data_IF_627202059026
#
_entry.id   IF_627202059026
#
_cell.length_a   1.000
_cell.length_b   1.000
_cell.length_c   1.000
_cell.angle_alpha   90.00
_cell.angle_beta   90.00
_cell.angle_gamma   90.00
#
_symmetry.space_group_name_H-M   'P 1'
#
loop_
_entity.id
_entity.type
_entity.pdbx_description
1 polymer ?
#
# COMPACT_ATOMS: atom_id res chain seq x y z
N UNK A 1 3.77 -13.85 20.95
CA UNK A 1 3.32 -13.53 19.21
C UNK A 1 3.33 -12.05 19.09
N UNK A 2 4.57 -11.57 19.03
CA UNK A 2 5.05 -10.13 18.78
C UNK A 2 4.68 -9.08 17.54
N UNK A 3 4.34 -10.04 16.59
CA UNK A 3 4.06 -9.47 15.00
C UNK A 3 3.33 -9.40 14.60
N UNK A 4 1.72 -10.14 15.44
CA UNK A 4 -0.05 -10.04 15.67
C UNK A 4 -0.17 -8.65 14.89
N UNK A 5 0.28 -7.37 15.25
CA UNK A 5 -0.54 -6.03 14.77
C UNK A 5 0.08 -5.84 13.26
N UNK A 6 1.44 -6.40 13.04
CA UNK A 6 1.96 -6.28 11.17
C UNK A 6 0.98 -6.94 10.46
N UNK A 7 0.72 -8.48 11.32
CA UNK A 7 0.12 -9.13 9.94
C UNK A 7 -1.30 -8.41 9.98
N UNK A 8 -1.70 -8.08 11.19
CA UNK A 8 -3.71 -7.33 11.05
C UNK A 8 -3.33 -6.20 10.16
N UNK A 9 -2.11 -5.55 9.97
CA UNK A 9 -1.84 -4.54 9.00
C UNK A 9 -2.40 -4.86 7.67
N UNK A 10 -1.00 -5.88 7.30
CA UNK A 10 -0.68 -6.40 5.96
C UNK A 10 -2.15 -6.80 5.75
N UNK A 11 -2.81 -7.92 6.01
CA UNK A 11 -4.13 -8.12 6.36
C UNK A 11 -5.42 -7.22 6.04
N UNK A 12 -5.38 -6.26 6.81
CA UNK A 12 -5.93 -5.12 6.50
C UNK A 12 -6.10 -4.48 5.04
N UNK A 13 -4.64 -4.16 4.50
CA UNK A 13 -4.31 -3.40 3.00
C UNK A 13 -4.91 -4.56 2.50
N UNK A 14 -4.51 -5.85 2.63
CA UNK A 14 -5.25 -6.78 1.19
C UNK A 14 -5.90 -7.12 1.15
N UNK A 15 -7.14 -6.76 2.32
CA UNK A 15 -8.61 -6.77 2.05
C UNK A 15 -8.89 -5.35 1.29
N UNK A 16 -8.18 -4.46 1.71
CA UNK A 16 -8.78 -3.16 1.38
C UNK A 16 -8.55 -3.06 -0.53
N UNK A 17 -7.28 -3.49 -1.01
CA UNK A 17 -6.92 -3.89 -2.06
C UNK A 17 -7.70 -4.87 -2.92
N UNK A 18 -8.23 -6.06 -2.54
CA UNK A 18 -9.24 -6.70 -2.95
C UNK A 18 -10.45 -6.18 -2.80
N UNK A 19 -11.41 -5.26 -2.26
CA UNK A 19 -12.30 -4.55 -2.27
C UNK A 19 -12.09 -3.40 -3.31
N UNK A 20 -10.97 -2.84 -3.51
CA UNK A 20 -11.00 -1.82 -4.94
C UNK A 20 -10.49 -2.76 -5.79
N UNK A 21 -10.45 -4.01 -6.02
CA UNK A 21 -10.51 -4.40 -7.16
C UNK A 21 -11.81 -5.07 -7.89
N UNK A 22 -12.54 -5.05 -6.94
CA UNK A 22 -14.25 -5.30 -6.87
C UNK A 22 -14.79 -3.77 -7.29
N UNK A 23 -14.51 -2.83 -7.21
CA UNK A 23 -15.05 -1.46 -7.39
C UNK A 23 -14.69 -0.93 -8.68
N UNK A 24 -13.10 -1.78 -8.98
CA UNK A 24 -12.53 -1.24 -10.58
C UNK A 24 -12.70 -2.13 -10.80
N UNK A 25 -13.22 -3.00 -12.00
CA UNK A 25 -13.36 -4.00 -12.41
C UNK A 25 -11.81 -3.66 -13.69
N UNK A 26 -11.54 -2.29 -14.06
CA UNK A 26 -11.29 -2.10 -15.45
C UNK A 26 -9.24 -2.15 -14.69
N UNK A 27 -9.56 -2.21 -13.52
CA UNK A 27 -7.44 -2.34 -12.28
C UNK A 27 -7.89 -3.69 -11.71
N UNK A 28 -8.77 -4.20 -12.39
CA UNK A 28 -8.98 -5.72 -10.99
C UNK A 28 -7.70 -6.66 -11.23
N UNK A 29 -7.16 -6.93 -12.31
CA UNK A 29 -5.86 -7.62 -11.85
C UNK A 29 -4.54 -6.86 -11.66
N UNK A 30 -4.71 -5.50 -11.58
CA UNK A 30 -3.83 -4.31 -10.79
C UNK A 30 -3.66 -4.34 -9.14
N UNK A 31 -4.75 -3.97 -8.41
CA UNK A 31 -5.35 -4.34 -7.05
C UNK A 31 -4.92 -5.62 -6.66
N UNK A 32 -5.39 -6.57 -7.45
CA UNK A 32 -5.27 -8.11 -7.36
C UNK A 32 -3.85 -7.91 -6.44
N UNK A 33 -3.28 -7.77 -8.00
CA UNK A 33 -1.53 -8.04 -7.84
C UNK A 33 -0.95 -7.16 -6.71
N UNK A 34 -1.56 -6.07 -6.26
CA UNK A 34 -1.08 -5.41 -5.35
C UNK A 34 -1.19 -5.96 -4.02
N UNK A 35 -1.90 -6.11 -4.05
CA UNK A 35 -2.67 -7.76 -2.78
C UNK A 35 -1.85 -8.94 -2.30
N UNK A 36 -1.05 -9.01 -3.10
CA UNK A 36 -0.10 -10.20 -3.05
C UNK A 36 1.03 -9.48 -2.46
N UNK A 37 1.80 -8.35 -2.45
CA UNK A 37 2.79 -8.31 -2.01
C UNK A 37 2.46 -8.68 -0.79
N UNK A 38 1.06 -8.03 0.24
CA UNK A 38 0.98 -7.76 1.47
C UNK A 38 0.64 -9.49 1.88
N UNK A 39 0.34 -10.83 1.18
CA UNK A 39 0.41 -11.75 1.15
C UNK A 39 1.52 -11.82 1.41
N UNK A 40 2.75 -11.78 0.13
CA UNK A 40 4.47 -12.15 0.74
C UNK A 40 4.80 -11.71 2.08
N UNK A 41 4.50 -10.05 2.66
CA UNK A 41 4.80 -9.94 3.56
C UNK A 41 4.36 -10.77 5.16
N UNK A 42 2.80 -11.20 5.06
CA UNK A 42 2.29 -12.08 5.85
C UNK A 42 2.81 -13.29 6.45
N UNK A 43 3.57 -13.73 5.10
CA UNK A 43 4.47 -14.58 4.75
C UNK A 43 5.82 -14.99 5.70
N UNK A 44 6.35 -14.03 5.02
CA UNK A 44 8.02 -13.39 5.84
C UNK A 44 8.09 -13.97 6.97
N UNK A 45 6.90 -12.53 7.68
CA UNK A 45 6.46 -12.92 9.38
C UNK A 45 6.44 -13.90 10.16
N UNK A 46 5.80 -14.81 9.22
CA UNK A 46 5.85 -16.62 9.98
C UNK A 46 6.83 -17.11 9.41
N UNK A 47 7.30 -16.76 8.87
CA UNK A 47 8.83 -17.33 7.99
C UNK A 47 10.12 -16.70 8.82
N UNK A 48 10.11 -16.02 10.09
CA UNK A 48 11.01 -15.43 10.77
C UNK A 48 11.60 -14.40 10.24
N UNK A 49 11.68 -13.69 8.85
CA UNK A 49 12.65 -13.31 8.06
C UNK A 49 11.67 -11.49 8.58
N UNK A 50 12.09 -11.17 9.49
CA UNK A 50 11.47 -9.97 10.16
C UNK A 50 12.01 -8.88 9.81
N UNK A 51 13.50 -8.44 9.38
CA UNK A 51 14.06 -7.85 8.61
C UNK A 51 13.47 -7.27 7.61
N UNK A 52 13.35 -8.12 6.70
CA UNK A 52 12.83 -8.39 4.82
C UNK A 52 11.31 -7.78 5.16
N UNK A 53 10.71 -8.28 6.28
CA UNK A 53 9.00 -8.29 6.15
C UNK A 53 8.84 -6.54 6.53
N UNK A 54 9.79 -5.90 7.54
CA UNK A 54 9.62 -4.69 8.14
C UNK A 54 10.03 -3.72 7.23
N UNK A 55 11.12 -4.07 5.80
CA UNK A 55 11.64 -3.55 5.04
C UNK A 55 10.35 -3.13 3.64
N UNK A 56 10.03 -4.55 3.58
CA UNK A 56 8.82 -4.08 2.23
C UNK A 56 7.60 -3.55 3.23
N UNK A 57 7.44 -3.94 4.45
CA UNK A 57 5.69 -3.38 5.17
C UNK A 57 6.21 -1.82 5.18
N UNK A 58 7.06 -1.25 4.56
CA UNK A 58 7.51 0.23 4.61
C UNK A 58 7.33 0.79 3.29
N UNK A 59 8.24 -0.09 2.24
CA UNK A 59 8.56 0.47 0.76
C UNK A 59 7.21 0.24 0.17
N UNK A 60 6.62 -1.48 0.45
CA UNK A 60 5.37 -1.70 -0.76
C UNK A 60 4.40 -0.52 -0.66
N UNK A 61 3.76 -0.50 0.67
CA UNK A 61 2.77 1.01 1.24
C UNK A 61 2.99 2.44 0.55
N UNK A 62 3.98 2.72 0.91
CA UNK A 62 5.18 4.08 0.25
C UNK A 62 4.24 4.00 -1.63
N UNK A 63 5.04 3.25 -2.05
CA UNK A 63 4.97 2.80 -3.50
C UNK A 63 3.53 2.65 -3.99
N UNK A 64 2.72 1.60 -3.29
CA UNK A 64 1.14 1.83 -3.22
C UNK A 64 0.43 3.53 -3.11
N UNK A 65 1.16 4.12 -2.31
CA UNK A 65 0.72 5.79 -2.21
C UNK A 65 1.35 6.34 -3.33
N UNK A 66 2.53 6.35 -3.54
CA UNK A 66 2.76 6.92 -4.54
C UNK A 66 2.21 6.83 -6.35
N UNK A 67 1.35 5.61 -6.28
CA UNK A 67 0.90 5.06 -7.56
C UNK A 67 -0.73 6.18 -7.23
N UNK A 68 -1.68 5.90 -5.97
CA UNK A 68 -2.25 6.50 -5.86
C UNK A 68 -2.61 8.14 -5.72
N UNK A 69 -1.63 8.49 -5.74
CA UNK A 69 -1.12 10.06 -5.92
C UNK A 69 -0.94 10.48 -7.05
N UNK A 70 -0.06 9.73 -8.08
CA UNK A 70 -0.13 9.80 -9.45
C UNK A 70 -1.51 9.55 -10.18
N UNK A 71 -2.34 8.35 -9.79
CA UNK A 71 -3.47 8.03 -10.33
C UNK A 71 -4.69 8.94 -10.17
N UNK A 72 -4.20 10.42 -9.04
CA UNK A 72 -5.27 11.37 -8.50
C UNK A 72 -6.16 10.78 -7.75
N UNK A 73 -6.54 9.27 -7.62
CA UNK A 73 -6.90 8.63 -6.68
C UNK A 73 -7.05 9.46 -5.14
N UNK A 74 -5.93 9.63 -4.58
CA UNK A 74 -6.02 9.96 -2.90
C UNK A 74 -6.31 11.89 -3.23
N UNK A 75 -5.87 12.36 -4.02
CA UNK A 75 -5.71 13.68 -4.48
C UNK A 75 -7.73 13.82 -4.27
N UNK A 76 -8.38 12.92 -5.29
CA UNK A 76 -9.65 12.89 -5.23
C UNK A 76 -10.42 12.53 -3.96
N UNK A 77 -10.03 11.72 -3.15
CA UNK A 77 -10.52 11.71 -1.95
C UNK A 77 -10.04 12.97 -0.70
N UNK A 78 -9.24 13.27 -1.03
CA UNK A 78 -8.86 14.08 0.46
C UNK A 78 -9.65 15.70 -0.55
N UNK A 79 -10.42 15.56 -1.42
CA UNK A 79 -11.20 16.49 -1.74
C UNK A 79 -12.53 16.49 -1.25
N UNK A 80 -12.90 15.43 -1.39
CA UNK A 80 -14.16 14.44 -1.00
C UNK A 80 -14.61 14.83 0.67
N UNK A 81 -13.49 14.71 1.64
CA UNK A 81 -13.11 15.08 2.66
C UNK A 81 -13.26 16.25 3.52
N UNK A 82 -12.59 17.16 2.16
CA UNK A 82 -12.52 18.67 2.33
C UNK A 82 -14.01 19.39 2.31
N UNK A 83 -14.73 19.03 0.90
CA UNK A 83 -15.82 19.14 1.06
C UNK A 83 -16.79 18.57 2.58
N UNK A 84 -16.73 17.33 2.97
CA UNK A 84 -17.30 17.15 3.97
C UNK A 84 -17.35 18.03 5.54
N UNK A 85 -15.70 18.97 5.80
CA UNK A 85 -15.45 19.66 6.77
C UNK A 85 -16.04 21.15 6.19
N UNK A 86 -15.81 21.63 4.91
CA UNK A 86 -16.49 22.57 4.32
C UNK A 86 -17.68 23.14 4.11
N UNK A 87 -18.56 24.36 4.17
CA UNK A 87 -20.09 23.68 4.18
C UNK A 87 -20.32 23.51 2.96
N UNK A 88 -21.54 23.39 3.25
CA UNK A 88 -22.40 22.20 2.52
C UNK A 88 -22.55 22.81 0.39
N UNK A 89 -22.36 22.09 0.17
CA UNK A 89 -22.35 22.33 -1.22
C UNK A 89 -23.32 21.12 -1.80
N UNK A 90 -24.49 21.66 -1.85
CA UNK A 90 -25.99 20.73 -2.05
C UNK A 90 -25.68 19.75 -3.56
N UNK A 91 -25.12 18.38 -3.37
CA UNK A 91 -25.56 17.73 -4.40
C UNK A 91 -24.32 17.04 -4.55
N UNK A 92 -23.05 16.70 -4.20
CA UNK A 92 -22.03 15.96 -3.72
C UNK A 92 -22.48 14.05 -3.30
N UNK A 93 -22.00 13.47 -4.35
CA UNK A 93 -22.78 12.03 -3.76
C UNK A 93 -21.46 11.58 -3.40
N UNK A 94 -21.36 10.07 -2.36
CA UNK A 94 -19.99 10.00 -2.24
C UNK A 94 -19.81 9.08 -3.01
N UNK A 95 -18.51 8.97 -3.61
CA UNK A 95 -17.88 8.33 -4.40
C UNK A 95 -16.74 6.67 -3.36
N UNK A 96 -17.57 5.72 -3.54
CA UNK A 96 -17.35 4.67 -2.83
C UNK A 96 -16.17 4.41 -3.40
N UNK A 97 -15.47 4.44 -4.32
CA UNK A 97 -13.44 4.11 -5.40
C UNK A 97 -13.21 5.23 -4.33
N UNK A 98 -13.37 6.44 -4.17
CA UNK A 98 -12.70 7.81 -3.41
C UNK A 98 -12.36 7.56 -1.88
N UNK A 99 -13.48 7.24 -1.31
CA UNK A 99 -13.74 6.93 0.41
C UNK A 99 -12.63 5.65 0.34
N UNK A 100 -12.51 4.74 -0.50
CA UNK A 100 -11.41 3.46 -0.15
C UNK A 100 -10.51 3.41 -0.30
N UNK A 101 -10.48 5.28 -1.12
CA UNK A 101 -8.47 5.24 -1.22
C UNK A 101 -8.02 5.73 -0.19
N UNK A 102 -9.03 6.57 0.44
CA UNK A 102 -8.14 7.26 1.36
C UNK A 102 -8.69 6.28 2.51
N UNK A 103 -9.43 5.32 2.91
CA UNK A 103 -9.18 3.92 4.19
C UNK A 103 -8.05 3.31 3.34
N UNK A 104 -7.89 2.66 2.65
CA UNK A 104 -6.42 1.99 2.12
C UNK A 104 -5.13 3.64 2.53
N UNK A 105 -5.57 4.01 1.95
CA UNK A 105 -4.01 5.51 2.10
C UNK A 105 -3.72 5.64 3.74
N UNK A 106 -4.45 5.72 4.52
CA UNK A 106 -4.40 5.69 6.07
C UNK A 106 -4.09 4.60 6.43
N UNK A 107 -4.32 3.04 5.87
CA UNK A 107 -3.79 1.84 6.99
C UNK A 107 -2.36 1.47 5.99
N UNK A 108 -2.09 2.07 4.93
CA UNK A 108 -0.65 2.32 4.10
C UNK A 108 0.26 3.35 4.86
N UNK A 109 -0.22 4.47 5.18
CA UNK A 109 0.25 5.34 5.99
C UNK A 109 1.16 4.65 7.61
N UNK A 110 -0.19 4.03 8.53
CA UNK A 110 -0.15 3.35 9.71
C UNK A 110 0.62 2.73 9.83
N UNK A 111 0.73 1.19 8.29
CA UNK A 111 2.08 0.28 8.37
C UNK A 111 2.86 0.60 8.09
N UNK A 112 3.47 1.92 7.70
CA UNK A 112 4.60 2.63 7.26
C UNK A 112 5.34 2.91 8.20
N UNK A 113 4.21 3.92 9.22
CA UNK A 113 4.54 4.36 10.73
C UNK A 113 4.68 2.92 11.74
N UNK A 114 4.41 1.85 11.67
CA UNK A 114 4.21 0.82 12.71
C UNK A 114 5.74 0.21 12.46
N UNK A 115 5.64 -0.13 11.03
CA UNK A 115 7.00 -0.61 10.61
C UNK A 115 7.86 0.06 10.74
N UNK A 116 8.39 1.30 10.36
CA UNK A 116 9.25 2.18 10.79
C UNK A 116 9.69 2.37 12.60
N UNK A 117 8.46 2.43 13.33
CA UNK A 117 8.95 2.39 14.04
C UNK A 117 9.68 1.18 14.88
N UNK A 118 9.44 -0.16 14.49
CA UNK A 118 9.63 -0.89 14.87
C UNK A 118 11.09 -1.57 14.32
N UNK A 119 11.15 -1.51 13.14
CA UNK A 119 12.19 -1.10 12.49
C UNK A 119 13.38 -0.62 13.43
N UNK A 120 13.71 0.64 13.74
CA UNK A 120 14.16 1.64 14.85
C UNK A 120 14.47 1.03 16.05
N UNK A 121 13.83 0.35 16.85
CA UNK A 121 13.52 -0.06 17.84
C UNK A 121 14.46 -1.90 17.74
N UNK A 122 14.05 -2.38 16.87
CA UNK A 122 15.14 -3.59 16.84
C UNK A 122 16.31 -3.57 16.25
N UNK A 123 16.28 -2.65 15.19
CA UNK A 123 17.42 -3.07 14.30
C UNK A 123 18.23 -1.69 13.97
N UNK A 124 18.61 -0.24 14.97
CA UNK A 124 19.10 0.83 14.43
C UNK A 124 20.39 0.72 15.19
N UNK A 125 20.71 -1.02 15.89
CA UNK A 125 22.40 -1.09 15.94
C UNK A 125 22.85 -1.69 14.89
N UNK A 126 22.46 -2.28 14.29
CA UNK A 126 23.06 -3.56 13.13
C UNK A 126 23.77 -3.37 12.38
N UNK A 127 23.91 -2.34 11.93
CA UNK A 127 24.87 -1.87 10.41
C UNK A 127 24.18 -2.31 8.81
N UNK A 128 23.48 -3.29 9.39
CA UNK A 128 22.80 -4.04 8.18
C UNK A 128 21.77 -3.41 7.34
N UNK A 129 21.42 -2.51 7.93
CA UNK A 129 20.32 -1.66 7.57
C UNK A 129 20.21 -1.31 6.34
N UNK A 130 21.35 -0.42 5.54
CA UNK A 130 21.71 -0.13 4.45
C UNK A 130 21.16 -1.19 3.40
N UNK A 131 22.12 -2.21 3.43
CA UNK A 131 21.71 -3.28 2.39
C UNK A 131 20.21 -3.92 2.32
N UNK A 132 19.56 -4.07 3.68
CA UNK A 132 18.83 -5.20 3.46
C UNK A 132 17.45 -4.02 3.00
N UNK A 133 17.57 -2.16 2.83
CA UNK A 133 16.61 -1.41 2.57
C UNK A 133 17.30 -1.44 1.24
N UNK A 134 17.74 -1.39 0.64
CA UNK A 134 18.67 -1.65 -0.94
C UNK A 134 17.96 -2.45 -1.15
N UNK A 135 17.99 -3.81 -1.16
CA UNK A 135 17.35 -4.96 -1.85
C UNK A 135 16.18 -4.60 -1.50
N UNK A 136 15.56 -4.87 -0.47
CA UNK A 136 13.98 -4.16 -0.33
C UNK A 136 13.38 -3.25 -1.58
N UNK A 137 14.01 -2.43 -1.51
CA UNK A 137 14.30 -1.11 -2.19
C UNK A 137 14.27 -1.53 -3.68
N UNK A 138 14.56 -2.80 -4.15
CA UNK A 138 14.89 -2.90 -5.34
C UNK A 138 13.84 -4.09 -5.63
N UNK A 139 13.63 -4.99 -4.65
CA UNK A 139 12.33 -6.35 -5.26
C UNK A 139 11.13 -5.36 -5.31
N UNK A 140 11.51 -3.91 -4.49
CA UNK A 140 9.44 -3.47 -4.60
C UNK A 140 9.54 -2.23 -6.26
N UNK A 141 10.76 -2.08 -6.37
CA UNK A 141 10.88 -1.39 -7.68
C UNK A 141 10.62 -1.83 -9.01
N UNK A 142 11.41 -3.20 -8.91
CA UNK A 142 11.02 -4.24 -9.88
C UNK A 142 9.79 -4.68 -9.94
N UNK A 143 9.26 -5.06 -8.91
CA UNK A 143 8.00 -5.54 -8.56
C UNK A 143 6.76 -4.36 -9.11
N UNK A 144 6.35 -3.31 -8.47
CA UNK A 144 5.66 -1.90 -9.29
C UNK A 144 6.02 -1.55 -10.65
N UNK A 145 7.48 -1.84 -11.28
CA UNK A 145 7.93 -1.38 -11.91
C UNK A 145 7.21 -2.57 -13.02
N UNK A 146 7.31 -3.37 -12.74
CA UNK A 146 6.72 -4.59 -14.07
C UNK A 146 5.07 -4.28 -13.89
N UNK A 147 4.54 -4.41 -13.08
CA UNK A 147 3.17 -3.88 -12.65
C UNK A 147 2.69 -2.66 -13.77
N UNK A 148 3.67 -1.63 -13.72
CA UNK A 148 3.05 -0.33 -14.34
C UNK A 148 3.18 -0.59 -15.66
N UNK A 149 4.79 -0.92 -16.14
CA UNK A 149 4.51 -1.60 -17.52
C UNK A 149 3.52 -2.39 -18.27
N UNK A 150 3.34 -3.17 -17.41
CA UNK A 150 2.59 -4.48 -17.62
C UNK A 150 0.84 -3.69 -18.25
N UNK A 151 0.68 -2.92 -16.94
CA UNK A 151 -0.65 -2.71 -16.99
C UNK A 151 -0.82 -1.80 -18.09
N UNK A 152 0.33 -0.63 -18.53
CA UNK A 152 0.75 0.08 -19.88
C UNK A 152 0.34 -0.46 -20.47
N UNK A 153 1.00 -1.60 -21.14
CA UNK A 153 0.83 -2.51 -22.23
C UNK A 153 -0.34 -2.67 -22.54
N UNK A 154 -1.25 -3.28 -21.61
CA UNK A 154 -2.50 -3.69 -21.45
C UNK A 154 -3.45 -2.68 -21.94
N UNK A 155 -3.44 -1.61 -21.32
CA UNK A 155 -4.39 -0.47 -21.52
C UNK A 155 -3.92 0.26 -23.00
N UNK A 156 -2.91 0.66 -23.17
CA UNK A 156 -2.47 1.28 -24.64
C UNK A 156 -3.01 0.20 -25.60
N UNK A 157 -4.21 0.29 -26.32
CA UNK A 157 -4.36 -0.54 -27.43
C UNK A 157 -3.85 -0.60 -28.75
N UNK A 158 -3.19 -1.93 -29.03
CA UNK A 158 -2.55 -1.64 -30.61
C UNK A 158 -3.89 -1.63 -31.45
#
# INVERSE_FOLDING_TARGET
>A
MVHRGIATQAGLLMFCYILLSHFEPSFFLFHLYQSLIFLVIILMLFYFEDHFAYMLGMLAPAASLLIMVGTGMLPAGLRQVWYLVSPPYPGHKADPISSMAIVTGVCAVLMIIFCAYRWKREFAGGGKGLSTFLISLGIVVVYYGILIVWFWREVSPR
#
